data_IF_248020460920
#
_entry.id   IF_248020460920
#
_cell.length_a   1.000
_cell.length_b   1.000
_cell.length_c   1.000
_cell.angle_alpha   90.00
_cell.angle_beta   90.00
_cell.angle_gamma   90.00
#
_symmetry.space_group_name_H-M   'P 1'
#
loop_
_entity.id
_entity.type
_entity.pdbx_description
1 polymer ?
#
# COMPACT_ATOMS: atom_id res chain seq x y z
N UNK A 1 -30.17 18.09 17.78
CA UNK A 1 -28.81 18.75 16.83
C UNK A 1 -29.34 18.35 15.72
N UNK A 2 -29.18 16.61 15.38
CA UNK A 2 -29.25 15.73 13.96
C UNK A 2 -30.88 15.48 14.07
N UNK A 3 -31.31 15.38 14.90
CA UNK A 3 -32.76 14.71 15.08
C UNK A 3 -33.80 15.40 13.65
N UNK A 4 -33.95 16.38 12.99
CA UNK A 4 -34.65 17.60 12.96
C UNK A 4 -33.91 18.26 11.79
N UNK A 5 -33.06 17.39 11.21
CA UNK A 5 -32.17 18.01 10.02
C UNK A 5 -33.03 16.96 8.90
N UNK A 6 -33.96 17.71 7.94
CA UNK A 6 -34.49 16.83 6.80
C UNK A 6 -33.91 15.53 5.58
N UNK A 7 -33.45 14.97 6.13
CA UNK A 7 -32.25 14.38 5.40
C UNK A 7 -32.64 14.29 3.76
N UNK A 8 -34.34 13.50 3.94
CA UNK A 8 -35.29 13.35 2.91
C UNK A 8 -35.28 14.51 1.87
N UNK A 9 -35.47 15.94 1.96
CA UNK A 9 -35.06 16.67 1.40
C UNK A 9 -34.06 17.01 1.15
N UNK A 10 -33.06 17.35 1.85
CA UNK A 10 -31.61 17.87 1.16
C UNK A 10 -30.94 16.56 0.69
N UNK A 11 -31.37 15.22 0.54
CA UNK A 11 -30.94 14.58 -0.40
C UNK A 11 -31.59 14.28 -2.15
N UNK A 12 -33.13 14.91 -1.52
CA UNK A 12 -33.79 15.32 -3.13
C UNK A 12 -33.18 16.30 -3.99
N UNK A 13 -32.91 17.43 -3.06
CA UNK A 13 -32.31 19.10 -3.83
C UNK A 13 -30.96 18.75 -4.26
N UNK A 14 -30.11 18.22 -3.47
CA UNK A 14 -28.66 18.42 -3.92
C UNK A 14 -28.32 17.01 -4.26
N UNK A 15 -27.78 16.58 -5.87
CA UNK A 15 -27.42 15.53 -6.19
C UNK A 15 -26.00 14.96 -5.77
N UNK A 16 -25.24 16.04 -5.03
CA UNK A 16 -23.63 16.20 -4.67
C UNK A 16 -23.67 15.24 -3.57
N UNK A 17 -24.65 14.89 -2.60
CA UNK A 17 -25.55 14.42 -1.32
C UNK A 17 -25.37 12.75 -1.81
N UNK A 18 -26.04 12.43 -3.30
CA UNK A 18 -26.43 11.09 -3.61
C UNK A 18 -24.89 10.72 -3.84
N UNK A 19 -24.33 11.47 -4.34
CA UNK A 19 -22.41 10.93 -4.91
C UNK A 19 -21.56 10.80 -3.74
N UNK A 20 -21.83 11.52 -2.75
CA UNK A 20 -20.95 11.08 -1.09
C UNK A 20 -21.33 9.79 -1.17
N UNK A 21 -23.24 9.67 -0.52
CA UNK A 21 -23.41 8.68 -0.17
C UNK A 21 -23.02 7.21 -0.74
N UNK A 22 -23.29 7.60 -2.18
CA UNK A 22 -22.54 6.65 -3.35
C UNK A 22 -21.08 5.66 -2.97
N UNK A 23 -20.45 7.09 -2.94
CA UNK A 23 -19.02 7.06 -2.54
C UNK A 23 -18.48 6.14 -1.01
N UNK A 24 -20.00 6.90 -0.31
CA UNK A 24 -19.39 6.02 1.04
C UNK A 24 -19.76 4.21 1.39
N UNK A 25 -20.88 4.20 0.54
CA UNK A 25 -21.12 2.92 0.15
C UNK A 25 -19.92 2.00 0.00
N UNK A 26 -19.19 2.36 -1.32
CA UNK A 26 -18.32 1.69 -1.97
C UNK A 26 -17.16 1.64 -0.99
N UNK A 27 -16.61 2.95 -0.46
CA UNK A 27 -15.81 2.62 0.48
C UNK A 27 -15.47 1.90 1.98
N UNK A 28 -16.94 1.46 2.25
CA UNK A 28 -17.47 0.38 3.08
C UNK A 28 -17.18 -0.69 2.78
N UNK A 29 -17.61 -1.22 1.46
CA UNK A 29 -17.97 -2.17 0.97
C UNK A 29 -16.35 -2.90 0.69
N UNK A 30 -15.28 -1.85 0.48
CA UNK A 30 -13.63 -2.07 0.22
C UNK A 30 -13.69 -2.45 1.31
N UNK A 31 -13.46 -1.17 2.54
CA UNK A 31 -12.79 -1.45 3.82
C UNK A 31 -13.14 -2.85 4.24
N UNK A 32 -14.28 -2.96 4.46
CA UNK A 32 -14.71 -4.31 5.14
C UNK A 32 -14.04 -5.53 4.28
N UNK A 33 -14.07 -5.40 3.03
CA UNK A 33 -13.20 -6.62 2.49
C UNK A 33 -12.11 -6.67 2.38
N UNK A 34 -10.92 -5.65 2.58
CA UNK A 34 -9.63 -5.35 2.64
C UNK A 34 -9.62 -5.54 4.34
N UNK A 35 -10.22 -5.25 5.11
CA UNK A 35 -10.03 -5.66 6.87
C UNK A 35 -10.43 -7.33 7.18
N UNK A 36 -10.82 -7.89 6.20
CA UNK A 36 -11.57 -9.21 6.62
C UNK A 36 -10.19 -10.08 5.74
N UNK A 37 -9.96 -9.39 4.49
CA UNK A 37 -8.46 -10.21 3.37
C UNK A 37 -7.41 -10.04 4.62
N UNK A 38 -7.14 -9.11 5.36
CA UNK A 38 -5.56 -9.00 5.66
C UNK A 38 -5.67 -9.79 6.97
N UNK A 39 -6.85 -9.99 7.98
CA UNK A 39 -7.49 -10.92 9.36
C UNK A 39 -7.09 -11.91 8.92
N UNK A 40 -7.56 -12.71 7.82
CA UNK A 40 -7.32 -13.89 7.15
C UNK A 40 -6.22 -14.26 6.94
N UNK A 41 -4.66 -13.39 6.36
CA UNK A 41 -3.14 -13.33 6.57
C UNK A 41 -2.51 -13.48 7.61
N UNK A 42 -3.26 -12.75 8.92
CA UNK A 42 -2.38 -12.57 9.90
C UNK A 42 -1.57 -13.98 10.84
N UNK A 43 -1.74 -15.04 9.84
CA UNK A 43 -0.70 -16.06 10.90
C UNK A 43 0.43 -15.86 11.78
N UNK A 44 1.13 -17.10 11.81
CA UNK A 44 2.27 -16.57 12.86
C UNK A 44 3.56 -17.09 11.73
N UNK A 45 4.36 -16.39 11.04
CA UNK A 45 5.21 -16.68 10.41
C UNK A 45 6.42 -17.04 11.45
N UNK A 46 6.65 -16.01 12.09
CA UNK A 46 7.74 -16.63 13.19
C UNK A 46 8.06 -18.05 13.82
N UNK A 47 6.63 -18.25 14.37
CA UNK A 47 6.46 -20.22 14.50
C UNK A 47 6.80 -20.58 13.54
N UNK A 48 6.16 -20.49 11.93
CA UNK A 48 6.37 -21.12 11.12
C UNK A 48 7.91 -21.26 10.27
N UNK A 49 8.76 -20.27 10.74
CA UNK A 49 10.10 -20.13 10.84
C UNK A 49 11.46 -21.28 11.25
N UNK A 50 10.53 -20.93 12.59
CA UNK A 50 11.46 -21.71 13.43
C UNK A 50 10.83 -23.35 13.26
N UNK A 51 9.95 -23.89 12.78
CA UNK A 51 10.27 -25.23 12.58
C UNK A 51 10.72 -25.27 10.97
N UNK A 52 10.50 -24.52 9.98
CA UNK A 52 11.51 -24.62 9.16
C UNK A 52 12.93 -24.74 9.20
N UNK A 53 13.29 -23.91 9.84
CA UNK A 53 15.02 -24.02 10.27
C UNK A 53 15.45 -25.08 10.77
N UNK A 54 14.59 -25.76 11.47
CA UNK A 54 15.29 -27.04 12.65
C UNK A 54 15.20 -27.78 11.80
N UNK A 55 14.26 -28.34 10.36
CA UNK A 55 13.97 -29.01 9.48
C UNK A 55 14.86 -28.92 8.45
N UNK A 56 15.83 -27.45 7.90
CA UNK A 56 16.47 -27.40 7.09
C UNK A 56 17.68 -27.91 7.52
N UNK A 57 18.49 -27.54 9.23
CA UNK A 57 19.13 -28.10 10.15
C UNK A 57 19.39 -29.43 9.67
N UNK A 58 18.33 -30.28 9.56
CA UNK A 58 18.07 -31.60 9.90
C UNK A 58 17.81 -32.40 8.36
N UNK A 59 18.59 -31.40 7.38
CA UNK A 59 18.29 -32.37 5.90
C UNK A 59 17.12 -32.54 5.15
N UNK A 60 16.21 -32.11 5.94
CA UNK A 60 14.73 -32.62 5.65
C UNK A 60 14.03 -30.99 5.31
N UNK A 61 14.49 -30.38 3.85
CA UNK A 61 13.91 -29.78 2.98
C UNK A 61 12.34 -29.74 2.70
N UNK A 62 12.33 -30.96 2.29
CA UNK A 62 10.63 -31.40 1.93
C UNK A 62 9.47 -30.66 2.96
N UNK A 63 9.96 -31.50 4.39
CA UNK A 63 9.28 -30.93 5.57
C UNK A 63 9.23 -29.11 5.83
N UNK A 64 10.44 -28.37 5.33
CA UNK A 64 10.31 -27.18 5.54
C UNK A 64 9.39 -26.70 4.81
N UNK A 65 9.76 -26.89 3.25
CA UNK A 65 8.71 -26.25 2.88
C UNK A 65 6.82 -26.82 2.88
N UNK A 66 6.83 -28.31 3.09
CA UNK A 66 5.08 -28.20 3.72
C UNK A 66 5.10 -27.11 4.87
N UNK A 67 6.03 -26.83 5.86
CA UNK A 67 5.22 -25.53 6.56
C UNK A 67 4.42 -24.89 6.08
N UNK A 68 5.21 -24.20 4.70
CA UNK A 68 5.18 -22.74 4.45
C UNK A 68 3.43 -22.80 3.64
N UNK A 69 3.09 -24.44 3.05
CA UNK A 69 2.53 -24.47 1.93
C UNK A 69 1.02 -23.90 2.66
N UNK A 70 0.60 -24.38 3.91
CA UNK A 70 -0.09 -23.67 4.59
C UNK A 70 -0.88 -22.27 5.25
N UNK A 71 0.46 -21.54 5.03
CA UNK A 71 0.76 -20.16 5.42
C UNK A 71 0.64 -18.78 4.52
N UNK A 72 -1.13 -18.74 4.78
CA UNK A 72 -1.41 -17.61 4.30
C UNK A 72 -0.85 -16.50 4.03
N UNK A 73 -0.08 -15.97 5.35
CA UNK A 73 1.29 -14.91 5.32
C UNK A 73 1.60 -15.01 3.74
N UNK A 74 2.25 -13.78 3.46
CA UNK A 74 2.96 -13.45 2.17
C UNK A 74 4.05 -14.38 2.68
N UNK A 75 4.82 -14.89 3.44
CA UNK A 75 6.00 -15.82 3.38
C UNK A 75 5.64 -16.93 3.26
N UNK A 76 4.63 -17.58 3.21
CA UNK A 76 4.31 -18.71 2.42
C UNK A 76 4.62 -19.00 1.14
N UNK A 77 3.76 -18.41 0.16
CA UNK A 77 4.12 -18.74 -1.17
C UNK A 77 5.35 -18.41 -1.45
N UNK A 78 6.07 -17.02 -0.92
CA UNK A 78 7.22 -16.88 -0.78
C UNK A 78 8.67 -17.77 -0.62
N UNK A 79 8.48 -18.18 0.46
CA UNK A 79 9.60 -19.75 1.13
C UNK A 79 9.16 -20.90 0.25
N UNK A 80 8.12 -21.19 0.25
CA UNK A 80 7.58 -22.08 -0.74
C UNK A 80 8.63 -22.45 -2.11
N UNK A 81 8.06 -20.84 -2.91
CA UNK A 81 8.51 -21.05 -4.31
C UNK A 81 10.12 -21.09 -4.38
N UNK A 82 10.53 -20.10 -3.41
CA UNK A 82 11.75 -19.44 -3.29
C UNK A 82 12.59 -21.20 -2.85
N UNK A 83 12.07 -21.63 -2.08
CA UNK A 83 13.12 -23.09 -2.03
C UNK A 83 13.15 -24.25 -2.78
N UNK A 84 11.74 -24.39 -3.12
CA UNK A 84 11.50 -25.67 -4.70
C UNK A 84 12.62 -25.10 -5.90
N UNK A 85 12.75 -23.46 -5.96
CA UNK A 85 13.70 -23.00 -6.84
C UNK A 85 15.46 -23.15 -6.30
N UNK A 86 15.46 -23.15 -5.33
CA UNK A 86 16.89 -23.13 -4.42
C UNK A 86 17.41 -24.89 -4.53
N UNK A 87 16.51 -25.78 -4.64
CA UNK A 87 16.59 -27.07 -4.74
C UNK A 87 17.12 -27.80 -6.39
N UNK A 88 16.49 -26.86 -7.10
CA UNK A 88 16.85 -26.83 -9.03
C UNK A 88 18.32 -26.50 -9.04
N UNK A 89 17.96 -25.13 -8.90
CA UNK A 89 19.11 -23.82 -9.17
C UNK A 89 19.73 -22.88 -8.20
N UNK A 90 20.36 -23.45 -7.13
CA UNK A 90 20.77 -22.45 -5.57
C UNK A 90 21.24 -20.61 -6.36
N UNK A 91 21.77 -20.42 -7.40
CA UNK A 91 21.82 -19.30 -8.26
C UNK A 91 20.35 -18.57 -8.94
N UNK A 92 19.15 -19.44 -8.81
CA UNK A 92 18.38 -18.42 -9.05
C UNK A 92 17.27 -18.18 -8.00
N UNK A 93 17.47 -18.44 -6.86
CA UNK A 93 16.77 -18.28 -5.70
C UNK A 93 16.52 -16.95 -5.86
N UNK A 94 17.24 -16.42 -5.39
CA UNK A 94 16.81 -15.12 -4.88
C UNK A 94 16.26 -14.22 -6.05
N UNK A 95 16.60 -14.30 -7.08
CA UNK A 95 15.44 -13.75 -8.52
C UNK A 95 14.39 -14.37 -8.23
N UNK A 96 13.97 -15.75 -8.12
CA UNK A 96 12.85 -16.30 -7.64
C UNK A 96 11.66 -15.89 -6.31
N UNK A 97 12.67 -15.11 -5.11
CA UNK A 97 12.17 -14.45 -4.20
C UNK A 97 11.67 -13.42 -4.22
N UNK A 98 12.15 -12.33 -5.70
CA UNK A 98 11.92 -11.06 -5.94
C UNK A 98 10.55 -11.21 -6.98
N UNK A 99 10.75 -12.01 -7.44
CA UNK A 99 9.55 -12.49 -8.33
C UNK A 99 8.44 -12.72 -7.77
N UNK A 100 8.54 -13.30 -6.37
CA UNK A 100 7.40 -14.00 -5.43
C UNK A 100 6.82 -12.49 -4.58
N UNK A 101 7.82 -12.00 -4.13
CA UNK A 101 7.89 -10.97 -3.15
C UNK A 101 6.70 -9.52 -4.48
N UNK A 102 7.32 -9.41 -5.19
CA UNK A 102 6.56 -8.68 -5.80
C UNK A 102 4.87 -9.00 -6.62
N UNK A 103 5.05 -10.56 -6.81
CA UNK A 103 3.29 -10.98 -6.94
C UNK A 103 2.52 -10.82 -6.23
N UNK A 104 3.31 -11.14 -4.52
CA UNK A 104 2.33 -10.89 -3.63
C UNK A 104 2.06 -9.26 -2.93
N UNK A 105 3.02 -8.27 -3.38
CA UNK A 105 3.21 -7.31 -3.11
C UNK A 105 1.84 -6.86 -4.17
N UNK A 106 1.50 -6.77 -5.49
CA UNK A 106 0.65 -6.35 -6.35
C UNK A 106 -1.01 -7.14 -5.36
N UNK A 107 -0.81 -8.12 -5.45
CA UNK A 107 -2.08 -9.08 -4.61
C UNK A 107 -2.53 -8.17 -3.38
N UNK A 108 -1.88 -7.86 -2.41
CA UNK A 108 -2.14 -7.50 -1.13
C UNK A 108 -2.11 -5.46 -1.58
N UNK A 109 -1.71 -4.96 -2.43
CA UNK A 109 -2.08 -3.65 -2.82
C UNK A 109 -3.31 -3.39 -3.60
N UNK A 110 -3.94 -4.90 -4.00
CA UNK A 110 -5.17 -4.47 -5.11
C UNK A 110 -5.92 -3.98 -4.25
N UNK A 111 -7.11 -3.04 -4.35
CA UNK A 111 -8.01 -2.91 -3.51
C UNK A 111 -8.07 -1.46 -2.61
N UNK A 112 -6.65 -2.14 -2.29
CA UNK A 112 -6.03 -0.90 -1.06
C UNK A 112 -5.67 0.93 -1.60
N UNK A 113 -5.37 0.49 -3.14
CA UNK A 113 -5.63 2.11 -3.31
C UNK A 113 -6.90 2.71 -3.91
N UNK A 114 -7.53 1.93 -3.50
CA UNK A 114 -9.21 2.79 -3.98
C UNK A 114 -9.66 3.33 -2.36
N UNK A 115 -8.96 2.88 -1.44
CA UNK A 115 -9.20 3.55 -0.31
C UNK A 115 -8.38 4.83 -0.18
N UNK A 116 -7.30 5.11 -0.76
CA UNK A 116 -6.06 6.28 -1.03
C UNK A 116 -7.08 6.80 -1.74
N UNK A 117 -7.71 6.95 -2.65
CA UNK A 117 -8.44 7.35 -3.99
C UNK A 117 -9.45 8.33 -3.56
N UNK A 118 -10.55 7.57 -2.14
CA UNK A 118 -11.67 7.67 -1.83
C UNK A 118 -11.36 8.41 -0.73
N UNK A 119 -9.89 8.66 -0.17
CA UNK A 119 -9.58 9.40 1.10
C UNK A 119 -9.10 10.77 0.42
N UNK A 120 -8.79 10.84 -1.06
CA UNK A 120 -8.83 11.93 -2.12
C UNK A 120 -9.80 12.54 -2.26
N UNK A 121 -10.36 12.38 -3.00
CA UNK A 121 -11.55 12.70 -3.73
C UNK A 121 -13.07 13.29 -3.07
N UNK A 122 -12.89 12.50 -1.74
CA UNK A 122 -14.10 12.85 -1.24
C UNK A 122 -14.76 14.20 -0.42
N UNK A 123 -13.62 14.23 -0.10
CA UNK A 123 -13.25 15.87 0.49
C UNK A 123 -13.59 17.38 -0.63
N UNK A 124 -12.90 16.56 -2.07
CA UNK A 124 -13.15 17.35 -2.84
C UNK A 124 -14.72 17.33 -3.13
N UNK A 125 -15.17 16.25 -3.31
CA UNK A 125 -16.69 16.33 -3.55
C UNK A 125 -17.45 17.34 -2.92
N UNK A 126 -17.24 17.61 -1.23
CA UNK A 126 -17.66 17.44 -0.58
C UNK A 126 -17.72 19.31 -0.94
N UNK A 127 -16.32 19.77 -0.84
CA UNK A 127 -15.91 21.22 -1.34
C UNK A 127 -16.83 21.57 -2.83
N UNK A 128 -16.74 20.57 -3.75
CA UNK A 128 -17.98 21.09 -4.84
C UNK A 128 -19.28 21.13 -4.11
N UNK A 129 -19.63 21.07 -3.41
CA UNK A 129 -21.04 20.68 -2.44
C UNK A 129 -21.24 22.74 -2.08
N UNK A 130 -19.98 22.67 -1.58
CA UNK A 130 -20.30 24.41 -0.53
C UNK A 130 -20.45 24.89 -2.02
N UNK A 131 -19.95 24.82 -3.35
CA UNK A 131 -19.49 25.91 -4.20
C UNK A 131 -21.03 26.05 -4.84
N UNK A 132 -21.38 24.63 -5.13
CA UNK A 132 -23.01 24.27 -5.22
C UNK A 132 -24.18 24.97 -4.31
N UNK A 133 -24.33 25.03 -3.12
CA UNK A 133 -25.13 25.62 -2.27
C UNK A 133 -25.25 27.10 -2.01
N UNK A 134 -23.94 27.26 -2.36
CA UNK A 134 -23.38 28.96 -2.24
C UNK A 134 -24.15 29.83 -3.38
N UNK A 135 -24.30 29.31 -4.50
CA UNK A 135 -24.36 29.12 -5.87
C UNK A 135 -25.92 29.16 -6.04
N UNK A 136 -26.46 28.28 -5.55
CA UNK A 136 -28.22 27.83 -5.25
C UNK A 136 -28.44 29.38 -4.16
N UNK A 137 -27.98 29.33 -3.02
CA UNK A 137 -28.62 30.55 -2.20
C UNK A 137 -27.99 32.26 -2.80
N UNK A 138 -27.23 32.40 -3.79
CA UNK A 138 -27.46 33.68 -5.02
C UNK A 138 -28.18 33.92 -5.68
N UNK A 139 -28.76 32.71 -6.23
CA UNK A 139 -29.65 32.46 -7.28
C UNK A 139 -31.17 32.71 -6.60
N UNK A 140 -31.39 32.38 -5.44
CA UNK A 140 -32.69 32.44 -4.54
C UNK A 140 -32.77 34.10 -4.28
N UNK A 141 -31.59 34.32 -3.74
CA UNK A 141 -31.63 36.22 -3.36
C UNK A 141 -31.93 36.64 -4.76
N UNK A 142 -31.53 36.06 -5.70
CA UNK A 142 -31.50 37.19 -6.91
C UNK A 142 -33.36 37.07 -7.74
N UNK A 143 -33.64 35.77 -7.50
CA UNK A 143 -34.65 35.67 -7.69
C UNK A 143 -36.16 36.25 -7.26
N UNK A 144 -35.73 36.79 -5.69
CA UNK A 144 -36.85 37.04 -4.54
C UNK A 144 -36.34 38.95 -4.37
N UNK A 145 -35.48 39.18 -4.93
CA UNK A 145 -34.81 40.70 -5.33
C UNK A 145 -35.18 41.13 -3.89
N UNK A 146 -34.30 40.10 -2.76
CA UNK A 146 -34.20 40.58 -1.64
C UNK A 146 -32.89 39.48 -0.65
N UNK A 147 -31.79 40.51 -0.12
CA UNK A 147 -31.15 39.99 0.50
C UNK A 147 -31.64 39.04 2.00
N UNK A 148 -32.59 39.30 2.01
CA UNK A 148 -33.03 38.40 3.41
C UNK A 148 -32.09 37.52 3.83
N UNK A 149 -31.53 37.07 5.16
CA UNK A 149 -30.99 35.98 5.56
C UNK A 149 -31.55 35.00 5.64
N UNK A 150 -33.02 34.70 5.73
CA UNK A 150 -33.60 33.65 5.79
C UNK A 150 -34.13 32.81 4.25
N UNK A 151 -33.25 33.87 2.88
CA UNK A 151 -33.83 33.20 1.91
C UNK A 151 -32.06 32.39 1.34
N UNK A 152 -31.01 32.73 2.19
CA UNK A 152 -29.97 31.85 2.09
C UNK A 152 -29.66 31.20 2.67
N UNK A 153 -30.20 30.79 3.92
CA UNK A 153 -30.02 30.14 5.11
C UNK A 153 -30.02 28.62 4.26
N UNK A 154 -30.89 28.65 3.87
CA UNK A 154 -31.13 26.79 3.19
C UNK A 154 -29.70 26.13 2.41
N UNK A 155 -29.51 27.20 1.21
CA UNK A 155 -28.19 26.67 0.63
C UNK A 155 -27.42 26.35 1.42
N UNK A 156 -27.00 27.68 2.24
CA UNK A 156 -25.72 28.15 3.31
C UNK A 156 -25.67 26.49 3.71
N UNK A 157 -26.56 26.37 4.70
CA UNK A 157 -26.98 25.14 5.63
C UNK A 157 -26.45 23.64 4.92
N UNK A 158 -26.91 23.34 3.64
CA UNK A 158 -26.55 22.48 2.58
C UNK A 158 -25.21 22.16 2.48
N UNK A 159 -24.58 23.29 2.09
CA UNK A 159 -23.22 23.83 1.73
C UNK A 159 -22.67 22.74 2.81
N UNK A 160 -22.35 23.68 3.89
CA UNK A 160 -22.13 22.69 5.25
C UNK A 160 -21.99 21.83 5.28
N UNK A 161 -23.47 21.00 5.13
CA UNK A 161 -23.26 19.32 5.49
C UNK A 161 -22.72 18.52 4.11
N UNK A 162 -23.21 18.78 3.17
CA UNK A 162 -21.84 18.54 2.62
C UNK A 162 -20.53 18.18 1.95
N UNK A 163 -20.22 19.37 2.74
CA UNK A 163 -18.60 19.07 3.23
C UNK A 163 -18.01 18.39 4.46
N UNK A 164 -19.47 18.35 5.62
CA UNK A 164 -19.11 17.92 6.42
C UNK A 164 -18.89 16.26 6.12
N UNK A 165 -19.93 16.13 5.60
CA UNK A 165 -20.23 14.27 4.87
C UNK A 165 -18.97 13.81 4.10
N UNK A 166 -18.61 15.14 2.70
CA UNK A 166 -16.87 14.23 2.69
C UNK A 166 -16.06 13.83 3.60
N UNK A 167 -15.86 15.02 4.74
CA UNK A 167 -14.89 14.72 5.35
C UNK A 167 -14.76 13.43 6.52
N UNK A 168 -16.51 13.25 6.94
CA UNK A 168 -16.81 11.56 7.40
C UNK A 168 -16.22 10.57 6.94
N UNK A 169 -16.21 10.93 5.51
CA UNK A 169 -16.03 9.85 4.54
C UNK A 169 -14.75 9.54 4.34
N UNK A 170 -13.77 10.85 4.04
CA UNK A 170 -12.09 10.91 3.92
C UNK A 170 -11.60 10.17 5.21
N UNK A 171 -11.54 10.82 6.59
CA UNK A 171 -10.89 10.76 7.25
C UNK A 171 -10.98 9.39 7.81
N UNK A 172 -11.67 8.34 8.13
CA UNK A 172 -11.80 6.79 8.40
C UNK A 172 -10.87 6.12 6.92
N UNK A 173 -11.37 6.70 5.90
CA UNK A 173 -10.84 5.91 4.90
C UNK A 173 -9.25 6.70 4.50
N UNK A 174 -8.95 7.42 5.10
CA UNK A 174 -7.08 7.78 5.01
C UNK A 174 -6.58 7.02 6.35
N UNK A 175 -7.32 6.75 7.59
CA UNK A 175 -6.51 5.97 8.88
C UNK A 175 -6.34 4.56 7.94
N UNK A 176 -7.69 4.31 7.47
CA UNK A 176 -7.66 2.54 7.16
C UNK A 176 -6.74 1.99 6.05
N UNK A 177 -6.33 3.09 4.97
CA UNK A 177 -5.37 3.36 3.76
C UNK A 177 -4.27 2.95 4.54
N UNK A 178 -3.79 3.81 5.73
CA UNK A 178 -2.65 4.30 5.91
C UNK A 178 -1.99 2.49 7.15
N UNK A 179 -2.74 2.58 7.87
CA UNK A 179 -3.10 1.31 8.65
C UNK A 179 -2.59 0.31 7.87
N UNK A 180 -3.53 -0.14 6.04
CA UNK A 180 -3.32 -1.32 5.63
C UNK A 180 -2.16 -1.15 5.18
N UNK A 181 -1.25 -0.19 4.64
CA UNK A 181 -0.59 -0.04 3.79
C UNK A 181 0.64 -0.44 4.80
N UNK A 182 1.06 0.25 5.56
CA UNK A 182 1.87 -0.29 6.59
C UNK A 182 2.22 -1.68 7.33
N UNK A 183 0.78 -2.65 7.32
CA UNK A 183 0.73 -3.80 7.64
C UNK A 183 1.33 -4.61 6.44
N UNK A 184 0.53 -3.85 5.20
CA UNK A 184 1.41 -4.56 3.92
C UNK A 184 3.13 -4.45 3.74
N UNK A 185 3.57 -3.34 4.16
CA UNK A 185 4.99 -3.60 4.26
C UNK A 185 6.42 -4.07 4.95
N UNK A 186 4.86 -4.10 6.53
CA UNK A 186 5.56 -5.12 7.37
C UNK A 186 5.27 -6.63 7.02
N UNK A 187 4.59 -7.04 6.50
CA UNK A 187 4.60 -8.59 6.00
C UNK A 187 5.61 -8.72 4.56
N UNK A 188 5.40 -7.92 4.09
CA UNK A 188 6.60 -8.14 2.84
C UNK A 188 8.17 -8.44 3.39
N UNK A 189 8.37 -7.38 3.95
CA UNK A 189 9.71 -7.25 5.02
C UNK A 189 9.88 -8.78 5.70
N UNK A 190 9.17 -8.71 6.57
CA UNK A 190 9.02 -10.31 7.40
C UNK A 190 9.14 -11.42 6.16
N UNK A 191 8.23 -11.27 5.17
CA UNK A 191 8.33 -12.26 4.00
C UNK A 191 9.87 -12.28 3.33
N UNK A 192 10.61 -11.54 2.90
CA UNK A 192 11.75 -11.03 2.75
C UNK A 192 12.75 -11.23 3.16
N UNK A 193 13.36 -10.57 4.52
CA UNK A 193 14.06 -10.97 5.70
C UNK A 193 13.79 -12.58 6.07
N UNK A 194 12.95 -13.18 6.09
CA UNK A 194 12.67 -15.00 6.50
C UNK A 194 12.86 -16.03 5.64
N UNK A 195 12.82 -15.21 4.01
CA UNK A 195 13.26 -15.88 2.86
C UNK A 195 14.61 -16.36 2.57
N UNK A 196 14.95 -14.82 2.92
CA UNK A 196 16.66 -14.76 2.92
C UNK A 196 16.98 -15.43 3.82
N UNK A 197 17.19 -15.31 4.62
CA UNK A 197 17.48 -16.26 5.98
C UNK A 197 17.83 -17.53 5.58
N UNK A 198 16.42 -18.06 5.32
CA UNK A 198 16.15 -19.35 4.33
C UNK A 198 17.14 -20.25 3.61
N UNK A 199 17.32 -19.10 2.60
CA UNK A 199 18.04 -19.65 1.44
C UNK A 199 19.68 -19.09 2.11
N UNK A 200 19.68 -19.10 3.19
CA UNK A 200 21.36 -18.71 3.99
C UNK A 200 21.77 -20.22 4.41
N UNK A 201 20.51 -20.05 5.28
CA UNK A 201 20.68 -21.58 6.30
C UNK A 201 20.24 -23.23 5.22
N UNK A 202 19.88 -22.83 4.11
CA UNK A 202 19.89 -24.03 2.82
C UNK A 202 21.29 -24.07 1.60
N UNK A 203 21.93 -23.26 1.76
CA UNK A 203 22.96 -22.76 1.28
C UNK A 203 23.97 -23.72 2.00
N UNK A 204 24.42 -23.40 3.62
CA UNK A 204 25.35 -23.63 4.32
C UNK A 204 24.75 -25.13 4.43
N UNK A 205 23.66 -25.59 4.89
CA UNK A 205 23.35 -27.35 4.55
C UNK A 205 23.50 -28.10 3.49
N UNK A 206 23.99 -27.81 2.30
CA UNK A 206 24.45 -28.31 1.31
C UNK A 206 25.59 -27.81 0.80
N UNK A 207 26.42 -26.95 1.79
CA UNK A 207 28.51 -27.10 1.55
C UNK A 207 28.47 -26.10 0.62
N UNK A 208 27.25 -25.30 -0.22
CA UNK A 208 27.15 -24.40 -1.19
C UNK A 208 27.80 -22.83 -0.16
N UNK A 209 29.11 -22.75 -0.34
CA UNK A 209 29.81 -21.30 -0.07
C UNK A 209 29.12 -20.48 -0.75
N UNK A 210 28.98 -19.02 0.08
CA UNK A 210 28.53 -18.05 -0.72
C UNK A 210 29.04 -17.48 -1.63
N UNK A 211 28.39 -17.37 -2.85
CA UNK A 211 29.33 -17.07 -4.54
C UNK A 211 29.89 -15.11 -3.62
N UNK A 212 31.37 -15.60 -3.87
CA UNK A 212 31.84 -14.07 -3.33
C UNK A 212 31.35 -13.24 -4.37
N UNK A 213 30.96 -11.84 -4.13
CA UNK A 213 30.33 -10.70 -5.00
C UNK A 213 31.87 -10.75 -6.14
N UNK A 214 30.96 -11.13 -7.06
CA UNK A 214 31.86 -10.63 -8.71
C UNK A 214 32.49 -9.83 -8.56
N UNK A 215 33.62 -9.65 -7.74
CA UNK A 215 34.56 -8.58 -8.01
C UNK A 215 35.19 -8.19 -9.40
N UNK A 216 34.00 -7.11 -10.17
CA UNK A 216 34.42 -6.57 -11.14
C UNK A 216 35.99 -5.73 -10.99
N UNK A 217 36.37 -6.42 -11.85
CA UNK A 217 38.05 -6.40 -12.13
C UNK A 217 38.06 -4.55 -11.41
N UNK A 218 38.84 -3.77 -10.72
CA UNK A 218 39.00 -2.54 -10.28
C UNK A 218 39.21 -1.83 -11.84
N UNK A 219 39.00 -1.13 -12.28
CA UNK A 219 39.52 0.01 -13.35
C UNK A 219 41.12 -0.06 -12.87
N UNK A 220 41.39 -0.38 -14.08
CA UNK A 220 42.92 -0.48 -14.36
C UNK A 220 43.41 0.89 -14.11
N UNK A 221 43.76 1.52 -12.95
CA UNK A 221 44.09 2.81 -12.94
C UNK A 221 45.26 3.23 -14.37
N UNK A 222 45.18 3.75 -15.33
CA UNK A 222 45.86 4.21 -16.46
C UNK A 222 46.75 4.71 -15.91
N UNK A 223 47.96 4.57 -15.69
CA UNK A 223 49.72 5.39 -15.07
C UNK A 223 49.09 6.58 -16.18
N UNK A 224 49.12 7.36 -15.65
CA UNK A 224 49.00 9.16 -16.34
C UNK A 224 50.77 9.27 -16.39
N UNK A 225 51.29 9.44 -17.56
CA UNK A 225 52.70 9.33 -17.84
C UNK A 225 52.33 10.81 -17.66
N UNK A 226 53.21 11.31 -16.69
CA UNK A 226 53.49 12.59 -16.33
C UNK A 226 55.08 13.10 -17.17
N UNK A 227 54.34 13.85 -18.07
CA UNK A 227 55.00 14.90 -20.01
C UNK A 227 55.44 15.49 -18.59
N UNK A 228 57.08 15.13 -18.24
CA UNK A 228 57.72 16.54 -17.89
C UNK A 228 58.08 17.30 -18.56
N UNK A 229 57.72 18.62 -18.23
CA UNK A 229 57.70 19.87 -18.34
C UNK A 229 59.03 20.99 -18.74
N UNK A 230 59.70 20.82 -19.91
CA UNK A 230 60.95 21.35 -19.56
C UNK A 230 60.97 23.02 -19.30
N UNK A 231 61.86 23.60 -18.50
CA UNK A 231 61.83 24.91 -18.23
C UNK A 231 62.55 25.84 -19.56
N UNK A 232 61.01 26.58 -20.29
CA UNK A 232 61.92 27.20 -20.58
C UNK A 232 63.11 28.65 -20.56
N UNK A 233 64.07 28.70 -20.29
CA UNK A 233 65.30 29.60 -20.27
C UNK A 233 64.84 31.13 -21.35
N UNK A 234 65.47 31.81 -20.52
CA UNK A 234 65.31 33.29 -21.08
C UNK A 234 65.84 33.71 -22.02
N UNK A 235 65.14 34.04 -22.84
CA UNK A 235 66.01 35.26 -23.71
C UNK A 235 64.71 36.85 -24.33
#
# INVERSE_FOLDING_TARGET
>A
MFVDFDWGSALAQSPILIVLLLCSIVTLGFALERISYYRKRGGNPDATMRKAMNAIQGGRFEEAINHFQDLAHPLGPVATNTLHGFQRAPGEAEEIMHVMLNQQKLLLERNTGLLGTMAAITPLIGLLGTVWGIMRAFQAMSAAGSAAPAIVAGGVAEALVTTAAGLVIAVPSVMLYNHLNRRLATMLSVAENHTRLLCVAAREAVGLSVPAPTMEPAPVARSGRRVAREPVAAV
#
